data_IF_863362827599
#
_entry.id   IF_863362827599
#
_cell.length_a   1.000
_cell.length_b   1.000
_cell.length_c   1.000
_cell.angle_alpha   90.00
_cell.angle_beta   90.00
_cell.angle_gamma   90.00
#
_symmetry.space_group_name_H-M   'P 1'
#
loop_
_entity.id
_entity.type
_entity.pdbx_description
1 polymer ?
#
# COMPACT_ATOMS: atom_id res chain seq x y z
N UNK A 1 4.18 60.86 10.35
CA UNK A 1 4.90 60.17 11.63
C UNK A 1 4.53 59.71 13.18
N UNK A 2 4.10 58.67 13.50
CA UNK A 2 4.72 57.61 12.96
C UNK A 2 4.13 56.43 13.97
N UNK A 3 4.09 55.47 12.64
CA UNK A 3 3.63 54.19 13.31
C UNK A 3 4.48 52.79 13.78
N UNK A 4 4.34 52.77 15.68
CA UNK A 4 5.38 51.65 15.74
C UNK A 4 4.28 50.94 17.13
N UNK A 5 4.09 49.72 16.82
CA UNK A 5 3.49 48.82 17.52
C UNK A 5 3.82 47.44 16.88
N UNK A 6 5.34 46.92 17.46
CA UNK A 6 5.68 45.44 16.95
C UNK A 6 4.62 44.59 16.47
N UNK A 7 4.14 43.95 15.10
CA UNK A 7 3.75 42.92 14.97
C UNK A 7 4.68 41.91 15.62
N UNK A 8 4.52 40.83 16.58
CA UNK A 8 5.53 39.32 16.70
C UNK A 8 5.58 39.10 15.43
N UNK A 9 6.33 38.42 14.78
CA UNK A 9 5.66 37.75 13.34
C UNK A 9 5.52 36.03 14.36
N UNK A 10 4.31 35.64 13.83
CA UNK A 10 3.34 34.14 13.74
C UNK A 10 4.91 33.47 13.48
N UNK A 11 5.76 32.72 13.97
CA UNK A 11 6.50 31.72 14.14
C UNK A 11 5.38 30.82 13.23
N UNK A 12 5.22 30.69 12.02
CA UNK A 12 4.70 29.26 11.17
C UNK A 12 5.12 28.27 11.67
N UNK A 13 4.65 27.18 12.52
CA UNK A 13 4.90 26.46 12.47
C UNK A 13 4.54 25.22 11.53
N UNK A 14 5.87 25.04 10.73
CA UNK A 14 5.77 24.37 9.96
C UNK A 14 5.61 22.58 10.07
N UNK A 15 4.30 22.23 10.27
CA UNK A 15 3.83 20.80 10.82
C UNK A 15 4.01 19.82 9.58
N UNK A 16 5.49 19.28 9.60
CA UNK A 16 5.66 18.00 8.60
C UNK A 16 5.12 17.42 9.21
N UNK A 17 3.89 16.45 8.48
CA UNK A 17 2.73 15.73 8.92
C UNK A 17 3.18 14.35 7.67
N UNK A 18 4.10 13.42 8.39
CA UNK A 18 4.85 12.27 8.07
C UNK A 18 3.51 11.20 8.02
N UNK A 19 3.48 10.08 6.91
CA UNK A 19 2.53 8.91 7.60
C UNK A 19 3.07 8.16 6.80
N UNK A 20 2.83 6.40 7.33
CA UNK A 20 3.27 5.64 7.21
C UNK A 20 2.61 4.71 6.49
N UNK A 21 2.77 3.92 5.02
CA UNK A 21 1.82 2.78 4.70
C UNK A 21 2.85 1.45 5.25
N UNK A 22 1.95 0.57 5.81
CA UNK A 22 2.21 -0.69 5.94
C UNK A 22 1.39 -1.75 4.79
N UNK A 23 1.75 -2.27 4.38
CA UNK A 23 1.31 -3.24 3.19
C UNK A 23 1.63 -4.92 3.95
N UNK A 24 0.79 -5.08 4.62
CA UNK A 24 0.84 -6.92 4.64
C UNK A 24 0.60 -7.73 3.62
N UNK A 25 1.48 -9.16 2.70
CA UNK A 25 0.64 -9.74 2.04
C UNK A 25 0.34 -11.31 2.79
N UNK A 26 -0.36 -12.24 2.72
CA UNK A 26 -0.04 -13.61 3.40
C UNK A 26 -0.86 -14.42 1.85
N UNK A 27 0.73 -15.18 1.87
CA UNK A 27 0.80 -15.97 0.51
C UNK A 27 0.34 -16.93 0.90
N UNK A 28 -0.69 -17.82 0.90
CA UNK A 28 -1.27 -18.90 1.36
C UNK A 28 -1.00 -20.34 0.29
N UNK A 29 0.13 -20.16 -0.60
CA UNK A 29 0.49 -21.48 -1.78
C UNK A 29 1.48 -20.97 -2.57
N UNK A 30 2.30 -21.42 -3.11
CA UNK A 30 2.61 -21.04 -4.18
C UNK A 30 3.02 -22.42 -5.27
N UNK A 31 2.80 -22.69 -6.55
CA UNK A 31 3.16 -23.51 -6.75
C UNK A 31 4.46 -23.74 -7.30
N UNK A 32 4.78 -25.19 -6.95
CA UNK A 32 5.70 -25.61 -7.20
C UNK A 32 6.92 -25.26 -8.49
N UNK A 33 6.64 -24.43 -9.18
CA UNK A 33 7.53 -24.03 -10.71
C UNK A 33 8.61 -22.86 -9.94
N UNK A 34 8.16 -21.92 -9.09
CA UNK A 34 9.00 -21.29 -8.97
C UNK A 34 9.14 -21.93 -6.96
N UNK A 35 10.89 -22.03 -7.12
CA UNK A 35 11.75 -22.56 -5.94
C UNK A 35 11.99 -21.59 -5.62
N UNK A 36 10.89 -20.18 -4.44
CA UNK A 36 11.95 -19.67 -3.19
C UNK A 36 12.89 -20.34 -2.75
N UNK A 37 14.12 -20.42 -2.62
CA UNK A 37 14.68 -21.46 -1.25
C UNK A 37 14.08 -21.44 0.42
N UNK A 38 13.93 -22.29 0.38
CA UNK A 38 14.03 -21.84 1.93
C UNK A 38 14.72 -21.66 2.93
N UNK A 39 15.58 -21.23 2.30
CA UNK A 39 16.76 -20.47 3.23
C UNK A 39 16.94 -19.04 2.75
N UNK A 40 16.66 -17.89 3.73
CA UNK A 40 16.94 -16.72 3.92
C UNK A 40 16.17 -15.82 4.01
N UNK A 41 16.48 -15.07 5.72
CA UNK A 41 15.75 -13.92 5.88
C UNK A 41 16.47 -13.05 4.72
N UNK A 42 15.91 -12.44 3.73
CA UNK A 42 17.03 -11.93 2.45
C UNK A 42 16.51 -10.20 2.85
N UNK A 43 17.82 -9.62 2.94
CA UNK A 43 17.55 -8.23 3.54
C UNK A 43 16.87 -7.05 2.20
N UNK A 44 15.88 -6.42 3.04
CA UNK A 44 15.96 -5.02 2.50
C UNK A 44 15.92 -4.62 1.18
N UNK A 45 15.40 -4.06 0.09
CA UNK A 45 15.24 -3.48 -0.91
C UNK A 45 15.42 -2.43 -0.69
N UNK A 46 15.99 -1.24 -0.11
CA UNK A 46 15.95 0.13 0.51
C UNK A 46 15.93 1.02 -1.11
N UNK A 47 14.93 1.21 -1.42
CA UNK A 47 14.42 2.18 -2.54
C UNK A 47 14.74 3.56 -1.11
N UNK A 48 15.05 3.75 -0.39
CA UNK A 48 15.80 5.19 0.24
C UNK A 48 14.60 5.10 1.35
N UNK A 49 13.06 4.75 1.59
CA UNK A 49 11.90 5.32 2.08
C UNK A 49 10.98 3.82 2.10
N UNK A 50 11.32 2.87 1.44
CA UNK A 50 10.35 1.10 1.65
C UNK A 50 11.47 0.47 2.13
N UNK A 51 11.10 -0.15 2.77
CA UNK A 51 11.29 -1.82 4.04
C UNK A 51 10.49 -3.15 3.19
N UNK A 52 11.35 -3.90 2.69
CA UNK A 52 10.53 -5.14 2.51
C UNK A 52 10.97 -6.04 3.28
N UNK A 53 10.06 -7.12 4.18
CA UNK A 53 10.54 -7.96 4.74
C UNK A 53 9.63 -8.91 4.51
N UNK A 54 10.30 -10.32 3.80
CA UNK A 54 9.75 -11.80 3.31
C UNK A 54 10.07 -12.56 4.55
N UNK A 55 9.00 -13.24 5.18
CA UNK A 55 9.14 -14.44 5.84
C UNK A 55 8.42 -15.52 5.97
N UNK A 56 8.67 -16.95 5.70
CA UNK A 56 8.17 -18.06 5.44
C UNK A 56 7.53 -18.19 6.66
N UNK A 57 6.25 -18.75 6.24
CA UNK A 57 5.58 -19.29 7.27
C UNK A 57 5.59 -20.88 7.13
N UNK A 58 5.25 -21.19 6.74
CA UNK A 58 5.24 -22.68 6.26
C UNK A 58 6.23 -22.85 4.65
N UNK A 59 5.48 -24.50 4.55
CA UNK A 59 5.45 -25.11 3.34
C UNK A 59 4.62 -24.27 2.20
N UNK A 60 5.51 -23.27 1.21
CA UNK A 60 4.85 -22.78 0.07
C UNK A 60 3.94 -21.67 0.63
N UNK A 61 4.32 -21.19 2.07
CA UNK A 61 3.46 -20.16 2.22
C UNK A 61 4.29 -19.23 2.94
N UNK A 62 4.09 -17.37 2.91
CA UNK A 62 5.01 -16.47 2.88
C UNK A 62 4.06 -15.42 3.51
N UNK A 63 4.84 -14.72 4.44
CA UNK A 63 4.29 -13.15 5.11
C UNK A 63 5.27 -12.00 4.53
N UNK A 64 5.01 -11.42 3.46
CA UNK A 64 5.44 -10.32 2.95
C UNK A 64 4.71 -8.87 3.39
N UNK A 65 5.90 -8.13 4.27
CA UNK A 65 5.94 -7.21 5.50
C UNK A 65 6.30 -5.52 4.18
N UNK A 66 5.76 -4.80 3.17
CA UNK A 66 6.28 -3.73 2.98
C UNK A 66 5.84 -2.54 3.96
N UNK A 67 6.61 -1.86 4.23
CA UNK A 67 6.74 -0.35 5.34
C UNK A 67 7.31 0.64 4.63
N UNK A 68 6.20 1.64 3.89
CA UNK A 68 6.90 3.00 3.16
C UNK A 68 6.33 4.28 3.94
N UNK A 69 7.67 4.99 4.07
CA UNK A 69 7.37 6.49 4.90
C UNK A 69 6.65 7.65 3.87
N UNK A 70 6.28 8.40 3.96
CA UNK A 70 5.80 9.44 2.69
C UNK A 70 6.12 10.48 3.59
N UNK A 71 6.63 11.75 3.01
CA UNK A 71 6.40 13.23 3.92
C UNK A 71 5.23 13.92 2.82
N UNK A 72 3.67 13.65 3.64
CA UNK A 72 2.63 14.41 2.35
C UNK A 72 1.77 13.88 3.84
N UNK A 73 0.38 14.19 3.61
CA UNK A 73 -0.72 14.73 4.38
C UNK A 73 -1.24 13.30 4.43
N UNK A 74 -1.66 12.21 5.39
CA UNK A 74 -2.09 10.86 4.98
C UNK A 74 -4.19 11.30 4.45
N UNK A 75 -4.39 12.24 4.50
CA UNK A 75 -5.80 12.41 3.68
C UNK A 75 -5.45 12.44 2.53
N UNK A 76 -4.24 12.87 1.97
CA UNK A 76 -3.90 12.86 -0.08
C UNK A 76 -3.33 11.33 0.07
N UNK A 77 -2.62 10.79 0.73
CA UNK A 77 -2.00 9.70 0.32
C UNK A 77 -3.24 8.47 0.44
N UNK A 78 -4.15 9.07 1.29
CA UNK A 78 -5.05 7.99 1.52
C UNK A 78 -6.37 7.77 0.33
N UNK A 79 -6.60 9.35 -0.12
CA UNK A 79 -7.04 9.19 -1.19
C UNK A 79 -6.56 8.72 -2.65
N UNK A 80 -5.17 8.33 -2.83
CA UNK A 80 -4.38 8.01 -3.65
C UNK A 80 -4.46 6.46 -3.78
N UNK A 81 -4.56 5.82 -2.06
CA UNK A 81 -4.67 4.36 -1.83
C UNK A 81 -6.36 4.05 -2.40
N UNK A 82 -7.11 4.65 -2.02
CA UNK A 82 -8.41 4.80 -2.54
C UNK A 82 -8.98 4.86 -3.77
N UNK A 83 -8.75 5.04 -4.61
CA UNK A 83 -8.36 4.78 -5.89
C UNK A 83 -7.64 3.99 -6.47
N UNK A 84 -7.92 2.29 -6.33
CA UNK A 84 -6.92 1.77 -6.91
C UNK A 84 -6.12 1.13 -7.82
N UNK A 85 -6.86 1.95 -9.33
CA UNK A 85 -6.05 2.60 -10.50
C UNK A 85 -5.24 3.37 -10.31
N UNK A 86 -5.60 4.65 -9.45
CA UNK A 86 -4.58 5.75 -8.85
C UNK A 86 -2.95 4.62 -8.49
N UNK A 87 -3.41 3.93 -7.50
CA UNK A 87 -2.18 3.14 -6.76
C UNK A 87 -1.51 2.29 -7.82
N UNK A 88 -2.36 1.51 -8.42
CA UNK A 88 -1.34 1.10 -9.62
C UNK A 88 -0.29 1.69 -10.75
N UNK A 89 -0.93 3.55 -11.07
CA UNK A 89 -0.35 4.05 -11.90
C UNK A 89 0.89 4.68 -11.19
N UNK A 90 0.84 4.98 -9.46
CA UNK A 90 2.20 5.09 -8.99
C UNK A 90 2.94 4.07 -8.73
N UNK A 91 2.74 3.14 -8.10
CA UNK A 91 3.46 2.13 -8.04
C UNK A 91 4.11 1.11 -8.82
N UNK A 92 3.35 1.38 -9.94
CA UNK A 92 3.69 0.06 -10.81
C UNK A 92 3.30 0.86 -11.84
N UNK A 93 3.77 1.79 -12.25
CA UNK A 93 4.16 2.29 -13.70
C UNK A 93 3.55 1.09 -14.92
N UNK A 94 2.89 1.61 -15.54
CA UNK A 94 2.56 0.67 -16.97
C UNK A 94 1.36 -0.17 -16.51
N UNK A 95 0.79 -0.80 -15.48
CA UNK A 95 -0.22 -1.68 -15.15
C UNK A 95 -1.68 -1.28 -15.42
N UNK A 96 -2.04 0.15 -15.78
CA UNK A 96 -3.00 1.15 -16.10
C UNK A 96 -3.71 0.42 -16.92
N UNK A 97 -2.87 0.54 -18.11
CA UNK A 97 -3.12 0.13 -19.19
C UNK A 97 -4.33 -0.65 -19.98
N UNK A 98 -4.70 -1.89 -18.29
CA UNK A 98 -5.20 -3.22 -18.90
C UNK A 98 -6.13 -2.82 -17.33
N UNK A 99 -5.97 -2.11 -16.71
CA UNK A 99 -6.90 -1.80 -15.13
C UNK A 99 -8.35 -2.30 -15.45
N UNK A 100 -9.13 -2.77 -14.90
CA UNK A 100 -10.65 -2.65 -15.41
C UNK A 100 -11.26 -2.99 -14.15
N UNK A 101 -12.21 -2.37 -13.56
CA UNK A 101 -13.60 -2.89 -12.68
C UNK A 101 -14.48 -3.71 -13.35
N UNK A 102 -14.45 -4.87 -12.86
CA UNK A 102 -15.67 -5.87 -13.03
C UNK A 102 -16.76 -6.15 -12.47
N UNK A 103 -16.88 -5.92 -11.13
CA UNK A 103 -18.05 -4.82 -10.83
C UNK A 103 -18.03 -4.13 -9.45
N UNK A 104 -18.80 -3.40 -9.32
CA UNK A 104 -18.83 -2.50 -8.52
C UNK A 104 -17.58 -0.92 -8.78
N UNK A 105 -16.59 -0.69 -7.91
CA UNK A 105 -15.76 0.31 -7.91
C UNK A 105 -14.92 1.15 -7.00
N UNK A 106 -14.56 2.26 -6.63
CA UNK A 106 -13.79 2.50 -5.79
C UNK A 106 -14.33 2.78 -4.86
N UNK A 107 -15.57 3.14 -4.82
CA UNK A 107 -16.89 3.61 -3.56
C UNK A 107 -17.52 2.77 -2.75
N UNK A 108 -17.62 1.17 -4.07
CA UNK A 108 -18.84 -0.08 -3.81
C UNK A 108 -17.45 -1.25 -2.76
N UNK A 109 -18.30 -1.83 -1.44
CA UNK A 109 -17.51 -3.15 -1.09
C UNK A 109 -18.68 -3.83 -0.59
N UNK A 110 -18.27 -5.01 -1.05
CA UNK A 110 -17.29 -5.45 -2.26
C UNK A 110 -17.22 -5.29 -3.50
N UNK A 111 -16.16 -4.77 -3.94
CA UNK A 111 -15.54 -4.62 -5.48
C UNK A 111 -14.74 -5.25 -6.01
N UNK A 112 -14.72 -5.61 -7.32
CA UNK A 112 -13.55 -6.54 -7.90
C UNK A 112 -13.18 -5.73 -9.36
N UNK A 113 -11.86 -6.47 -9.18
CA UNK A 113 -10.93 -5.39 -10.61
C UNK A 113 -10.21 -6.38 -10.88
N UNK A 114 -9.33 -6.20 -12.00
CA UNK A 114 -8.36 -7.17 -12.89
C UNK A 114 -7.67 -5.75 -13.79
N UNK A 115 -6.36 -6.45 -13.51
CA UNK A 115 -4.93 -5.90 -14.26
C UNK A 115 -4.23 -6.95 -14.89
N UNK A 116 -3.16 -6.35 -15.58
CA UNK A 116 -2.24 -7.43 -16.45
C UNK A 116 -0.85 -6.99 -15.73
N UNK A 117 0.15 -7.93 -15.44
CA UNK A 117 1.20 -7.87 -14.91
C UNK A 117 2.35 -8.86 -15.82
N UNK A 118 3.17 -8.91 -16.86
CA UNK A 118 4.16 -9.80 -17.53
C UNK A 118 3.17 -10.42 -18.83
N UNK A 119 1.78 -10.20 -18.79
CA UNK A 119 1.37 -11.47 -19.62
C UNK A 119 -0.19 -11.85 -18.72
N UNK A 120 0.33 -12.11 -17.63
CA UNK A 120 -0.74 -12.24 -16.83
C UNK A 120 -1.99 -11.91 -15.97
N UNK A 121 -3.22 -11.77 -16.37
CA UNK A 121 -4.19 -11.16 -15.74
C UNK A 121 -4.61 -11.69 -14.22
N UNK A 122 -4.37 -10.88 -13.40
CA UNK A 122 -4.27 -10.58 -12.10
C UNK A 122 -5.40 -9.96 -11.68
N UNK A 123 -6.76 -11.07 -10.47
CA UNK A 123 -7.99 -10.36 -10.85
C UNK A 123 -8.14 -10.42 -8.67
N UNK A 124 -8.67 -9.44 -8.32
CA UNK A 124 -8.63 -9.43 -7.23
C UNK A 124 -10.05 -8.45 -6.63
N UNK A 125 -10.27 -8.80 -5.18
CA UNK A 125 -11.47 -8.44 -4.73
C UNK A 125 -10.80 -7.04 -3.43
N UNK A 126 -11.32 -6.32 -3.43
CA UNK A 126 -11.22 -5.35 -2.44
C UNK A 126 -12.44 -5.61 -1.36
N UNK A 127 -12.26 -6.14 -0.18
CA UNK A 127 -13.92 -6.72 0.97
C UNK A 127 -13.86 -5.78 2.23
N UNK A 128 -13.07 -4.43 2.27
CA UNK A 128 -13.08 -4.12 3.85
C UNK A 128 -12.48 -2.84 3.46
N UNK A 129 -13.01 -1.61 3.68
CA UNK A 129 -12.62 -0.33 3.90
C UNK A 129 -12.84 0.07 5.21
N UNK A 130 -12.48 0.93 5.74
CA UNK A 130 -12.34 1.22 7.20
C UNK A 130 -11.24 2.90 7.16
N UNK A 131 -12.08 4.11 7.89
CA UNK A 131 -11.69 5.17 8.02
C UNK A 131 -11.76 6.00 8.98
N UNK A 132 -12.63 5.17 10.14
CA UNK A 132 -13.31 5.79 11.26
C UNK A 132 -12.09 6.17 12.44
N UNK A 133 -11.33 5.06 12.48
CA UNK A 133 -10.03 4.91 13.76
C UNK A 133 -8.65 4.78 12.99
N UNK A 134 -8.92 4.27 11.60
CA UNK A 134 -7.84 3.80 10.88
C UNK A 134 -7.84 3.70 9.49
N UNK A 135 -7.15 4.19 8.81
CA UNK A 135 -7.06 4.25 7.13
C UNK A 135 -6.30 2.56 7.01
N UNK A 136 -7.77 1.89 6.75
CA UNK A 136 -7.29 0.53 6.58
C UNK A 136 -7.93 -0.06 5.23
N UNK A 137 -7.42 -1.00 4.04
CA UNK A 137 -7.87 -1.58 3.04
C UNK A 137 -7.61 -3.44 3.34
N UNK A 138 -8.71 -3.61 3.16
CA UNK A 138 -8.11 -5.57 2.53
C UNK A 138 -8.73 -5.83 1.29
N UNK A 139 -8.19 -6.73 0.77
CA UNK A 139 -8.00 -7.49 -0.48
C UNK A 139 -7.56 -8.21 -0.60
N UNK A 140 -8.48 -9.37 -1.62
CA UNK A 140 -7.68 -10.68 -1.87
C UNK A 140 -7.65 -11.30 -3.30
N UNK A 141 -6.69 -12.04 -3.61
CA UNK A 141 -6.67 -12.88 -5.03
C UNK A 141 -8.30 -13.47 -5.01
N UNK A 142 -8.63 -13.17 -6.31
CA UNK A 142 -9.83 -14.50 -6.89
C UNK A 142 -9.26 -15.43 -7.35
N UNK A 143 -8.20 -15.61 -8.39
CA UNK A 143 -8.27 -16.23 -9.04
C UNK A 143 -6.12 -16.85 -8.75
N UNK A 144 -5.82 -17.77 -9.31
CA UNK A 144 -4.47 -18.26 -8.95
C UNK A 144 -3.66 -17.53 -9.84
N UNK A 145 -2.68 -16.92 -10.05
CA UNK A 145 -1.49 -16.09 -10.77
C UNK A 145 -0.23 -15.80 -10.56
N UNK A 146 0.60 -15.24 -10.97
CA UNK A 146 1.97 -15.54 -11.10
C UNK A 146 2.85 -16.88 -10.36
N UNK A 147 1.91 -17.82 -10.47
CA UNK A 147 2.48 -18.97 -9.64
C UNK A 147 2.04 -18.89 -8.11
N UNK A 148 1.36 -17.93 -7.81
CA UNK A 148 0.57 -17.49 -6.66
C UNK A 148 -0.86 -18.10 -6.02
N UNK A 149 -1.25 -19.38 -5.47
CA UNK A 149 -2.71 -19.92 -5.08
C UNK A 149 -3.64 -19.09 -4.94
N UNK A 150 -2.99 -18.56 -4.00
CA UNK A 150 -4.37 -17.56 -3.08
C UNK A 150 -3.46 -16.90 -2.19
N UNK A 151 -4.02 -15.13 -1.78
CA UNK A 151 -3.00 -13.87 -1.29
C UNK A 151 -4.57 -13.62 -0.29
N UNK A 152 -3.99 -13.20 0.83
CA UNK A 152 -4.62 -12.15 1.60
C UNK A 152 -3.41 -10.94 1.97
N UNK A 153 -4.41 -9.94 1.71
CA UNK A 153 -3.54 -8.47 1.91
C UNK A 153 -4.54 -7.29 2.31
N UNK A 154 -3.39 -6.85 3.47
CA UNK A 154 -4.06 -5.16 4.14
C UNK A 154 -2.93 -4.13 4.26
N UNK A 155 -3.60 -2.96 3.59
CA UNK A 155 -2.80 -1.72 3.51
C UNK A 155 -3.53 -1.06 4.65
N UNK A 156 -2.40 -0.78 5.59
CA UNK A 156 -2.92 0.31 6.49
C UNK A 156 -2.31 1.37 6.55
N UNK A 157 -2.73 2.45 6.71
CA UNK A 157 -2.31 3.89 6.77
C UNK A 157 -2.34 4.97 7.79
N UNK A 158 -0.78 4.98 8.64
CA UNK A 158 -0.72 5.70 10.48
C UNK A 158 0.14 6.65 9.83
N UNK A 159 -1.02 7.77 10.87
CA UNK A 159 0.17 9.12 10.67
C UNK A 159 0.88 9.32 11.15
N UNK A 160 1.95 9.75 11.62
CA UNK A 160 2.85 9.86 12.21
C UNK A 160 3.06 11.42 12.42
N UNK A 161 2.72 12.32 13.79
CA UNK A 161 3.07 12.81 14.06
C UNK A 161 4.29 13.39 15.09
N UNK A 162 5.84 13.91 14.13
CA UNK A 162 6.68 14.53 14.03
C UNK A 162 6.30 15.72 15.33
N UNK A 163 6.35 15.98 16.35
CA UNK A 163 6.70 17.01 16.87
C UNK A 163 8.11 17.70 16.87
N UNK A 164 8.84 18.08 16.02
CA UNK A 164 9.73 19.49 16.04
C UNK A 164 9.53 20.39 17.22
N UNK A 165 10.34 20.44 18.64
CA UNK A 165 10.79 20.52 19.08
C UNK A 165 12.11 21.71 19.11
#
# INVERSE_FOLDING_TARGET
MSVNGRFWPEAAIEIVVFCKINILVIVIGINGEGSMSEKDTHNEMTANDVNVVTTSIGPNQFKIVATATFNSNPSEIWALLWDWEQLLAVGLPGMTDNFQWLSGGPDEIPSTFQFEIGGVTIKEEIYERTMEHRYCLRYRTLEPALGILDYEAVIELDPIDEIHT
#
